data_IF_813204060383
#
_entry.id   IF_813204060383
#
_cell.length_a   1.000
_cell.length_b   1.000
_cell.length_c   1.000
_cell.angle_alpha   90.00
_cell.angle_beta   90.00
_cell.angle_gamma   90.00
#
_symmetry.space_group_name_H-M   'P 1'
#
loop_
_entity.id
_entity.type
_entity.pdbx_description
1 polymer ?
#
# COMPACT_ATOMS: atom_id res chain seq x y z
N UNK A 1 -5.36 17.90 -1.56
CA UNK A 1 -4.68 16.56 -2.34
C UNK A 1 -5.56 15.45 -3.26
N UNK A 2 -4.75 15.34 -4.32
CA UNK A 2 -6.35 14.47 -5.25
C UNK A 2 -6.89 13.33 -4.60
N UNK A 3 -7.93 13.40 -4.31
CA UNK A 3 -8.45 11.82 -3.74
C UNK A 3 -8.67 11.04 -5.02
N UNK A 4 -7.47 9.56 -5.09
CA UNK A 4 -7.79 9.15 -5.82
C UNK A 4 -8.87 7.72 -6.20
N UNK A 5 -9.80 7.96 -5.53
CA UNK A 5 -11.46 7.22 -5.38
C UNK A 5 -11.60 6.70 -6.92
N UNK A 6 -11.42 5.21 -7.07
CA UNK A 6 -12.76 4.49 -7.67
C UNK A 6 -13.71 4.80 -7.66
N UNK A 7 -14.64 4.40 -8.22
CA UNK A 7 -16.31 4.37 -8.25
C UNK A 7 -16.72 2.81 -7.49
N UNK A 8 -17.32 2.51 -7.10
CA UNK A 8 -18.01 1.29 -6.66
C UNK A 8 -18.18 0.42 -7.85
N UNK A 9 -17.27 -0.49 -7.91
CA UNK A 9 -17.55 -2.26 -8.32
C UNK A 9 -16.86 -2.86 -7.34
N UNK A 10 -17.41 -3.75 -6.76
CA UNK A 10 -16.62 -4.93 -6.02
C UNK A 10 -15.29 -5.68 -6.33
N UNK A 11 -14.54 -5.01 -5.65
CA UNK A 11 -12.99 -5.51 -5.91
C UNK A 11 -12.57 -4.26 -6.35
N UNK A 12 -12.42 -2.79 -6.08
CA UNK A 12 -11.81 -1.89 -6.26
C UNK A 12 -10.54 -1.68 -5.08
N UNK A 13 -9.39 -1.65 -5.65
CA UNK A 13 -8.58 -1.38 -4.84
C UNK A 13 -8.26 0.48 -4.81
N UNK A 14 -8.44 0.74 -3.65
CA UNK A 14 -8.43 2.67 -3.55
C UNK A 14 -7.37 2.50 -2.92
N UNK A 15 -6.56 3.72 -3.36
CA UNK A 15 -4.87 4.27 -2.86
C UNK A 15 -5.79 5.39 -2.46
N UNK A 16 -4.77 5.86 -1.30
CA UNK A 16 -4.58 7.03 -0.30
C UNK A 16 -4.27 8.45 -0.83
N UNK A 17 -2.63 7.89 -1.11
CA UNK A 17 -1.68 8.48 -2.04
C UNK A 17 -0.92 8.07 -2.67
N UNK A 18 -0.34 8.68 -4.23
CA UNK A 18 0.16 8.18 -4.93
C UNK A 18 1.18 8.92 -5.13
N UNK A 19 2.62 8.70 -5.89
CA UNK A 19 3.44 9.83 -6.66
C UNK A 19 4.38 8.96 -7.71
N UNK A 20 3.81 10.13 -8.45
CA UNK A 20 4.29 9.32 -10.02
C UNK A 20 6.26 9.63 -10.67
N UNK A 21 6.54 9.07 -11.23
CA UNK A 21 7.99 9.47 -11.93
C UNK A 21 7.46 10.40 -13.16
N UNK A 22 8.52 11.43 -13.43
CA UNK A 22 8.21 12.67 -14.26
C UNK A 22 7.79 11.73 -15.52
N UNK A 23 8.29 10.67 -15.85
CA UNK A 23 8.05 10.06 -17.24
C UNK A 23 6.83 9.42 -17.77
N UNK A 24 5.89 9.66 -16.43
CA UNK A 24 4.63 9.04 -16.71
C UNK A 24 3.49 9.82 -17.01
N UNK A 25 2.63 9.51 -17.71
CA UNK A 25 1.98 10.42 -18.42
C UNK A 25 0.37 10.10 -17.55
N UNK A 26 -0.48 11.13 -17.07
CA UNK A 26 -1.76 10.69 -15.92
C UNK A 26 -2.51 10.89 -16.69
N UNK A 27 -2.87 11.42 -18.48
CA UNK A 27 -4.08 11.92 -19.03
C UNK A 27 -5.31 10.75 -18.96
N UNK A 28 -5.01 9.45 -18.83
CA UNK A 28 -5.38 8.42 -18.78
C UNK A 28 -6.00 7.87 -17.63
N UNK A 29 -4.94 7.90 -16.41
CA UNK A 29 -5.19 7.77 -15.33
C UNK A 29 -6.18 7.86 -14.13
N UNK A 30 -6.61 9.57 -14.71
CA UNK A 30 -8.02 9.91 -13.72
C UNK A 30 -9.02 9.30 -14.39
N UNK A 31 -9.26 8.20 -15.76
CA UNK A 31 -10.23 8.39 -16.39
C UNK A 31 -10.20 6.20 -16.49
N UNK A 32 -9.48 5.37 -16.56
CA UNK A 32 -9.54 4.58 -16.46
C UNK A 32 -8.22 4.11 -15.63
N UNK A 33 -7.30 4.93 -14.60
CA UNK A 33 -6.21 3.73 -14.16
C UNK A 33 -5.10 3.63 -15.20
N UNK A 34 -5.21 3.76 -16.40
CA UNK A 34 -3.99 3.74 -17.06
C UNK A 34 -2.84 4.49 -17.12
N UNK A 35 -1.81 4.03 -16.67
CA UNK A 35 -0.35 4.61 -16.63
C UNK A 35 0.37 4.54 -17.63
N UNK A 36 0.36 5.62 -18.88
CA UNK A 36 1.08 5.10 -19.77
C UNK A 36 2.53 6.09 -19.63
N UNK A 37 3.63 5.48 -20.07
CA UNK A 37 5.11 5.58 -19.61
C UNK A 37 6.04 5.73 -20.97
N UNK A 38 7.38 6.06 -21.04
CA UNK A 38 8.20 6.02 -21.65
C UNK A 38 9.64 5.46 -20.97
N UNK A 39 10.16 4.35 -20.97
CA UNK A 39 10.91 3.72 -20.16
C UNK A 39 12.31 4.25 -20.19
N UNK A 40 12.89 5.55 -19.11
CA UNK A 40 14.46 5.77 -18.70
C UNK A 40 14.89 4.36 -19.38
N UNK A 41 16.21 4.28 -19.32
CA UNK A 41 17.10 3.28 -19.56
C UNK A 41 17.37 2.89 -17.97
N UNK A 42 17.09 1.19 -17.80
CA UNK A 42 17.51 0.59 -16.70
C UNK A 42 16.01 0.39 -15.98
N UNK A 43 16.40 0.42 -14.73
CA UNK A 43 15.18 -0.26 -13.65
C UNK A 43 14.87 1.89 -12.73
N UNK A 44 13.74 1.65 -12.93
CA UNK A 44 13.44 3.28 -11.88
C UNK A 44 12.01 2.77 -11.70
N UNK A 45 11.50 3.29 -10.68
CA UNK A 45 10.59 3.48 -9.63
C UNK A 45 9.21 4.25 -10.58
N UNK A 46 8.13 4.02 -11.50
CA UNK A 46 7.04 4.39 -11.62
C UNK A 46 6.07 5.20 -11.06
N UNK A 47 6.12 4.46 -10.12
CA UNK A 47 5.11 4.31 -9.33
C UNK A 47 5.37 4.17 -7.17
N UNK A 48 5.22 5.15 -6.79
CA UNK A 48 5.01 4.93 -5.01
C UNK A 48 3.37 5.56 -4.65
N UNK A 49 3.12 3.98 -3.72
CA UNK A 49 1.52 4.14 -3.09
C UNK A 49 1.38 3.84 -1.82
N UNK A 50 0.50 4.27 -1.01
CA UNK A 50 0.26 4.26 0.26
C UNK A 50 -1.65 3.98 0.36
N UNK A 51 -1.40 3.05 0.74
CA UNK A 51 -2.90 1.80 0.95
C UNK A 51 -2.72 1.87 2.36
N UNK A 52 -4.51 2.31 3.43
CA UNK A 52 -5.02 2.36 4.50
C UNK A 52 -5.95 1.30 4.99
N UNK A 53 -6.18 1.00 4.08
CA UNK A 53 -7.37 0.07 3.52
C UNK A 53 -6.86 -1.00 5.12
N UNK A 54 -7.91 -1.87 5.19
CA UNK A 54 -8.35 -3.43 6.00
C UNK A 54 -7.25 -4.47 4.90
N UNK A 55 -6.31 -4.85 5.32
CA UNK A 55 -5.33 -5.65 4.57
C UNK A 55 -5.00 -7.06 5.64
N UNK A 56 -5.13 -8.17 4.82
CA UNK A 56 -4.23 -9.44 5.31
C UNK A 56 -3.40 -9.20 5.76
N UNK A 57 -2.79 -9.38 7.34
CA UNK A 57 -1.19 -9.53 7.46
C UNK A 57 -0.25 -11.02 6.50
N UNK A 58 0.66 -10.87 6.45
CA UNK A 58 1.09 -12.16 5.82
C UNK A 58 1.42 -13.00 7.23
N UNK A 59 1.54 -12.56 8.31
CA UNK A 59 1.82 -13.47 9.76
C UNK A 59 0.80 -12.71 10.95
N UNK A 60 0.51 -13.46 11.75
CA UNK A 60 0.21 -13.38 12.86
C UNK A 60 1.13 -13.96 14.11
N UNK A 61 1.19 -13.02 14.95
CA UNK A 61 2.08 -13.09 16.05
C UNK A 61 1.27 -13.60 17.08
N UNK A 62 1.60 -14.37 17.81
CA UNK A 62 1.40 -14.59 19.01
C UNK A 62 1.74 -14.69 20.24
N UNK A 63 1.55 -13.74 21.09
CA UNK A 63 2.58 -13.78 22.31
C UNK A 63 2.19 -14.35 23.57
N UNK A 64 2.88 -15.80 24.47
CA UNK A 64 2.23 -15.74 25.22
C UNK A 64 3.21 -15.23 26.40
N UNK A 65 2.54 -14.43 26.92
CA UNK A 65 2.92 -14.46 28.81
C UNK A 65 3.02 -15.34 29.85
N UNK A 66 3.85 -15.59 30.59
CA UNK A 66 3.80 -16.19 31.59
C UNK A 66 4.41 -15.57 32.83
N UNK A 67 3.54 -14.87 33.89
CA UNK A 67 3.60 -14.86 35.31
C UNK A 67 4.63 -15.77 36.06
N UNK A 68 6.32 -15.74 35.73
CA UNK A 68 7.26 -16.64 36.29
C UNK A 68 7.50 -16.17 38.17
N UNK A 69 6.29 -15.20 38.63
CA UNK A 69 6.82 -14.57 39.87
C UNK A 69 6.40 -13.28 40.14
N UNK A 70 6.07 -12.64 41.39
CA UNK A 70 5.92 -11.24 41.66
C UNK A 70 6.32 -10.34 41.33
N UNK A 71 7.55 -10.21 40.88
CA UNK A 71 8.41 -9.31 39.61
C UNK A 71 8.99 -10.30 38.15
N UNK A 72 8.84 -11.61 37.74
CA UNK A 72 9.09 -11.91 36.62
C UNK A 72 8.03 -12.75 35.65
N UNK A 73 7.99 -11.94 34.81
CA UNK A 73 7.65 -12.13 33.37
C UNK A 73 8.14 -13.20 32.41
N UNK A 74 7.74 -13.87 31.88
CA UNK A 74 8.43 -15.29 30.77
C UNK A 74 7.71 -14.23 29.59
N UNK A 75 8.32 -14.36 28.29
CA UNK A 75 7.54 -13.97 27.31
C UNK A 75 8.44 -15.51 26.27
N UNK A 76 6.86 -15.31 25.28
CA UNK A 76 7.51 -17.39 24.41
C UNK A 76 6.72 -16.96 23.39
#
# INVERSE_FOLDING_TARGET
RPDYRSSSGGGSVVLDDCNFHESVQLDSFDIDRTLHLIPPDGEFPAMNYQMAQEFKPPFRVTALIEEAGPSRVRYF
#
